data_IF_890828592440
#
_entry.id   IF_890828592440
#
_cell.length_a   1.000
_cell.length_b   1.000
_cell.length_c   1.000
_cell.angle_alpha   90.00
_cell.angle_beta   90.00
_cell.angle_gamma   90.00
#
_symmetry.space_group_name_H-M   'P 1'
#
loop_
_entity.id
_entity.type
_entity.pdbx_description
1 polymer ?
#
# COMPACT_ATOMS: atom_id res chain seq x y z
N UNK A 1 -13.87 -8.04 6.91
CA UNK A 1 -13.09 -7.35 7.93
C UNK A 1 -13.06 -5.71 6.75
N UNK A 2 -13.97 -4.68 6.99
CA UNK A 2 -13.83 -3.39 6.54
C UNK A 2 -12.89 -3.18 5.92
N UNK A 3 -12.88 -2.41 4.40
CA UNK A 3 -11.71 -1.89 4.33
C UNK A 3 -11.19 -0.63 5.12
N UNK A 4 -12.37 0.04 5.82
CA UNK A 4 -11.99 1.23 6.85
C UNK A 4 -10.90 0.54 7.82
N UNK A 5 -11.69 -0.45 8.36
CA UNK A 5 -11.19 -0.94 9.51
C UNK A 5 -9.86 -1.82 9.56
N UNK A 6 -9.56 -2.05 7.75
CA UNK A 6 -8.16 -2.85 8.12
C UNK A 6 -7.20 -1.13 7.61
N UNK A 7 -7.42 -0.20 7.35
CA UNK A 7 -6.64 1.45 7.29
C UNK A 7 -6.40 1.46 8.78
N UNK A 8 -7.31 1.39 9.41
CA UNK A 8 -7.28 2.15 11.47
C UNK A 8 -6.25 1.39 11.86
N UNK A 9 -6.46 -0.42 11.43
CA UNK A 9 -5.97 -1.14 11.88
C UNK A 9 -4.40 -1.11 11.49
N UNK A 10 -3.74 -0.95 10.58
CA UNK A 10 -2.58 -1.14 10.25
C UNK A 10 -2.33 0.48 10.28
N UNK A 11 -2.83 1.59 10.44
CA UNK A 11 -2.69 2.81 10.82
C UNK A 11 -2.00 3.35 12.49
N UNK A 12 -2.90 2.03 13.01
CA UNK A 12 -2.57 2.38 14.97
C UNK A 12 -0.87 1.84 14.68
N UNK A 13 -1.05 0.55 13.83
CA UNK A 13 0.09 -0.43 14.07
C UNK A 13 1.54 -0.16 14.06
N UNK A 14 1.19 0.83 12.96
CA UNK A 14 2.42 1.67 12.53
C UNK A 14 2.58 3.23 12.76
N UNK A 15 1.53 3.57 13.75
CA UNK A 15 1.64 4.43 14.20
C UNK A 15 1.83 5.74 13.38
N UNK A 16 1.18 5.56 12.06
CA UNK A 16 1.24 6.75 10.82
C UNK A 16 0.96 7.90 11.36
N UNK A 17 -0.05 8.49 12.13
CA UNK A 17 -0.25 9.81 12.20
C UNK A 17 1.04 10.82 13.05
N UNK A 18 2.08 9.63 13.74
CA UNK A 18 3.22 10.46 14.35
C UNK A 18 4.33 10.92 13.32
N UNK A 19 4.39 10.12 11.76
CA UNK A 19 5.44 10.32 10.91
C UNK A 19 4.58 11.05 9.68
N UNK A 20 5.33 12.11 9.35
CA UNK A 20 5.11 13.04 8.24
C UNK A 20 5.91 12.39 7.22
N UNK A 21 4.91 12.44 6.04
CA UNK A 21 5.48 11.51 4.76
C UNK A 21 4.88 12.38 3.68
N UNK A 22 5.59 12.52 2.35
CA UNK A 22 5.21 13.26 1.19
C UNK A 22 4.04 12.39 0.13
N UNK A 23 3.88 11.38 1.02
CA UNK A 23 2.92 10.16 0.27
C UNK A 23 1.59 10.18 1.38
N UNK A 24 0.81 9.59 0.53
CA UNK A 24 -0.72 9.87 1.71
C UNK A 24 -0.50 8.38 1.97
N UNK A 25 -0.66 8.10 3.47
CA UNK A 25 -0.57 6.58 4.12
C UNK A 25 -1.82 6.05 4.37
N UNK A 26 -2.04 4.61 3.80
CA UNK A 26 -3.66 4.16 4.04
C UNK A 26 -4.32 3.89 2.84
N UNK A 27 -5.60 4.26 3.02
CA UNK A 27 -6.32 3.59 1.62
C UNK A 27 -6.39 4.74 1.16
N UNK A 28 -5.26 3.96 -0.44
CA UNK A 28 -5.47 5.11 -1.62
C UNK A 28 -6.65 4.92 -2.42
N UNK A 29 -6.83 4.16 -2.69
CA UNK A 29 -7.78 3.86 -3.78
C UNK A 29 -9.30 2.74 -3.23
N UNK A 30 -10.53 3.49 -3.05
CA UNK A 30 -11.50 2.33 -2.50
C UNK A 30 -11.89 1.99 -3.17
N UNK A 31 -11.83 0.29 -2.72
CA UNK A 31 -12.92 -0.67 -3.63
C UNK A 31 -14.01 -1.41 -2.73
N UNK A 32 -14.00 -2.30 -2.80
CA UNK A 32 -14.90 -3.09 -1.48
C UNK A 32 -14.85 -2.95 -0.30
N UNK A 33 -15.93 -2.70 0.02
CA UNK A 33 -16.09 -2.67 1.22
C UNK A 33 -15.68 -3.60 2.25
N UNK A 34 -16.11 -5.15 2.08
CA UNK A 34 -15.14 -6.48 2.70
C UNK A 34 -14.04 -6.74 2.15
N UNK A 35 -13.05 -6.77 3.08
CA UNK A 35 -11.92 -7.28 2.45
C UNK A 35 -11.90 -8.42 3.23
N UNK A 36 -11.69 -9.57 2.38
CA UNK A 36 -11.24 -10.98 2.71
C UNK A 36 -9.66 -11.63 1.90
N UNK A 37 -9.69 -10.97 1.13
CA UNK A 37 -8.29 -11.87 0.30
C UNK A 37 -7.33 -10.55 0.35
N UNK A 38 -6.28 -10.59 0.51
CA UNK A 38 -5.41 -9.63 0.54
C UNK A 38 -3.59 -9.84 -0.35
N UNK A 39 -3.35 -9.13 -1.24
CA UNK A 39 -2.25 -9.34 -2.05
C UNK A 39 -0.81 -8.51 -1.14
N UNK A 40 0.08 -8.53 -1.40
CA UNK A 40 0.92 -7.74 -0.95
C UNK A 40 2.12 -7.42 -1.93
N UNK A 41 2.79 -6.52 -2.22
CA UNK A 41 3.85 -6.28 -2.63
C UNK A 41 4.70 -4.99 -2.32
N UNK A 42 5.69 -4.21 -2.95
CA UNK A 42 6.57 -3.21 -2.92
C UNK A 42 5.83 -1.92 -3.20
N UNK A 43 5.69 -2.79 -4.78
CA UNK A 43 5.13 -1.18 -5.83
C UNK A 43 4.10 -1.34 -6.32
N UNK A 44 3.25 -1.02 -6.47
CA UNK A 44 2.00 -1.11 -7.08
C UNK A 44 2.27 -0.72 -8.93
N UNK A 45 2.78 -1.83 -8.95
CA UNK A 45 3.02 -1.73 -10.75
C UNK A 45 1.73 -2.42 -11.30
N UNK A 46 1.79 -2.18 -12.36
CA UNK A 46 0.41 -2.71 -13.69
C UNK A 46 0.85 -4.01 -13.40
N UNK A 47 1.90 -4.90 -13.44
CA UNK A 47 2.35 -6.08 -13.03
C UNK A 47 1.70 -7.00 -11.70
N UNK A 48 1.31 -6.37 -11.16
CA UNK A 48 1.22 -6.46 -9.39
C UNK A 48 -0.15 -6.53 -9.38
N UNK A 49 -0.96 -5.55 -10.42
CA UNK A 49 -2.00 -5.30 -9.95
C UNK A 49 -2.75 -6.43 -10.94
N UNK A 50 -2.12 -6.67 -12.19
CA UNK A 50 -2.90 -8.01 -12.52
C UNK A 50 -2.73 -9.10 -12.66
N UNK A 51 -1.34 -9.20 -11.48
CA UNK A 51 -1.80 -10.97 -10.64
C UNK A 51 -3.20 -10.87 -9.60
N UNK A 52 -3.18 -9.46 -8.76
CA UNK A 52 -4.01 -9.40 -7.97
C UNK A 52 -5.43 -9.60 -8.16
N UNK A 53 -6.08 -9.36 -9.36
CA UNK A 53 -7.07 -9.05 -10.20
C UNK A 53 -7.24 -11.11 -10.52
N UNK A 54 -6.39 -11.71 -11.20
CA UNK A 54 -6.19 -12.81 -11.48
C UNK A 54 -6.54 -13.71 -10.32
N UNK A 55 -5.85 -13.06 -9.27
CA UNK A 55 -6.27 -14.18 -7.62
C UNK A 55 -7.57 -13.64 -7.13
N UNK A 56 -7.96 -12.32 -7.67
CA UNK A 56 -9.76 -12.36 -7.02
C UNK A 56 -8.94 -11.45 -6.10
N UNK A 57 -8.16 -10.61 -6.07
CA UNK A 57 -7.58 -10.19 -4.48
C UNK A 57 -8.74 -9.10 -4.42
N UNK A 58 -9.30 -8.34 -3.24
CA UNK A 58 -10.50 -7.46 -2.53
C UNK A 58 -9.30 -6.32 -2.73
N UNK A 59 -8.00 -6.04 -1.55
CA UNK A 59 -7.06 -5.58 -1.54
C UNK A 59 -5.56 -5.40 -1.98
N UNK A 60 -4.76 -5.09 -2.43
CA UNK A 60 -3.21 -4.80 -2.70
C UNK A 60 -2.76 -3.73 -1.31
N UNK A 61 -1.64 -4.33 -0.87
CA UNK A 61 -1.15 -3.51 0.39
C UNK A 61 0.50 -3.16 -0.28
N UNK A 62 1.02 -1.87 -0.30
CA UNK A 62 1.97 -1.51 -1.17
C UNK A 62 2.77 -0.65 -0.28
N UNK A 63 4.13 -0.58 0.04
CA UNK A 63 5.52 0.22 0.71
C UNK A 63 5.06 1.82 -0.60
N UNK A 64 5.15 1.43 -2.03
CA UNK A 64 5.37 2.53 -2.84
C UNK A 64 4.07 2.48 -4.24
N UNK A 65 2.56 3.21 -3.75
CA UNK A 65 1.71 3.82 -3.97
C UNK A 65 1.53 4.25 -5.08
N UNK A 66 0.62 5.59 -5.14
CA UNK A 66 0.81 6.77 -6.37
C UNK A 66 0.13 7.64 -5.12
N UNK A 67 -0.18 9.10 -5.79
CA UNK A 67 -0.59 10.31 -5.33
C UNK A 67 1.02 10.99 -4.33
N UNK A 68 1.82 10.93 -4.46
CA UNK A 68 3.04 11.47 -4.37
C UNK A 68 3.14 13.15 -4.34
N UNK A 69 3.32 13.71 -3.33
CA UNK A 69 3.63 14.94 -2.95
C UNK A 69 3.87 15.97 -4.32
N UNK A 70 3.91 16.78 -5.09
CA UNK A 70 4.02 17.55 -5.85
C UNK A 70 3.87 16.66 -7.28
N UNK A 71 3.38 15.27 -7.75
CA UNK A 71 3.08 14.69 -8.48
C UNK A 71 2.09 15.27 -9.37
N UNK A 72 2.02 15.65 -10.62
CA UNK A 72 0.73 15.81 -11.47
C UNK A 72 -0.62 15.70 -11.39
N UNK A 73 -1.55 16.48 -10.81
CA UNK A 73 -3.19 15.57 -10.69
C UNK A 73 -3.91 14.97 -11.56
N UNK A 74 -3.31 14.78 -12.69
CA UNK A 74 -3.59 14.83 -14.01
C UNK A 74 -3.63 13.34 -14.39
N UNK A 75 -4.71 12.49 -14.74
CA UNK A 75 -4.69 11.01 -14.62
C UNK A 75 -4.66 10.60 -16.19
N UNK A 76 -3.54 9.83 -16.47
CA UNK A 76 -3.11 9.89 -17.91
C UNK A 76 -2.37 8.38 -18.20
N UNK A 77 -1.89 7.91 -18.93
CA UNK A 77 -0.76 6.92 -18.83
C UNK A 77 -0.67 5.71 -17.90
N UNK A 78 0.45 5.59 -17.49
CA UNK A 78 0.66 4.38 -16.69
C UNK A 78 -0.54 4.72 -15.56
N UNK A 79 -0.78 5.88 -15.23
CA UNK A 79 -1.33 6.04 -13.50
C UNK A 79 -3.21 5.50 -14.32
N UNK A 80 -3.50 6.41 -15.28
CA UNK A 80 -4.41 5.87 -15.78
C UNK A 80 -4.73 4.34 -15.94
N UNK A 81 -4.08 3.31 -16.51
CA UNK A 81 -4.37 2.03 -16.51
C UNK A 81 -4.47 1.29 -15.24
N UNK A 82 -3.59 2.04 -14.48
CA UNK A 82 -3.17 1.42 -13.07
C UNK A 82 -4.06 1.50 -12.43
N UNK A 83 -5.27 3.05 -12.37
CA UNK A 83 -5.88 3.30 -11.55
C UNK A 83 -7.25 2.82 -12.05
N UNK A 84 -7.46 2.15 -12.77
CA UNK A 84 -8.55 1.71 -14.27
C UNK A 84 -8.71 0.16 -13.78
N UNK A 85 -7.63 -0.75 -13.72
CA UNK A 85 -7.07 -1.78 -13.01
C UNK A 85 -8.20 -2.25 -11.96
N UNK A 86 -7.76 -0.86 -10.98
CA UNK A 86 -8.01 -1.04 -9.58
C UNK A 86 -9.73 -0.86 -9.56
N UNK A 87 -10.03 0.00 -9.72
CA UNK A 87 -11.83 0.51 -9.92
C UNK A 87 -12.29 -0.45 -10.56
N UNK A 88 -12.51 -0.77 -12.00
CA UNK A 88 -12.86 -1.71 -12.62
C UNK A 88 -13.26 -3.01 -12.12
N UNK A 89 -11.98 -3.70 -10.93
CA UNK A 89 -11.92 -4.94 -10.38
C UNK A 89 -12.34 -4.83 -8.63
N UNK A 90 -12.94 -3.23 -8.23
CA UNK A 90 -13.41 -3.37 -7.22
C UNK A 90 -12.10 -3.18 -5.88
N UNK A 91 -11.09 -3.26 -6.28
CA UNK A 91 -9.68 -3.65 -5.72
C UNK A 91 -9.42 -2.13 -4.94
N UNK A 92 -9.18 -2.39 -3.51
CA UNK A 92 -8.43 -1.83 -2.41
C UNK A 92 -7.19 -1.41 -2.62
N UNK A 93 -6.76 -0.30 -2.75
CA UNK A 93 -5.43 -0.15 -2.62
C UNK A 93 -4.93 0.47 -1.52
N UNK A 94 -4.00 0.08 -0.45
CA UNK A 94 -3.48 0.67 0.53
C UNK A 94 -1.68 0.65 0.22
N UNK A 95 -1.48 1.96 0.75
CA UNK A 95 0.27 2.44 0.69
C UNK A 95 0.24 2.64 2.36
N UNK A 96 1.55 2.43 2.29
CA UNK A 96 2.30 2.74 3.95
C UNK A 96 4.11 2.85 3.30
N UNK A 97 4.30 3.94 3.15
CA UNK A 97 5.34 4.66 2.79
C UNK A 97 6.38 4.47 3.78
N UNK A 98 6.84 5.77 4.63
CA UNK A 98 7.77 6.40 5.58
C UNK A 98 7.46 5.23 7.24
N UNK A 99 6.11 5.49 7.16
CA UNK A 99 5.55 4.71 8.52
C UNK A 99 6.10 3.08 8.83
N UNK A 100 6.01 2.62 7.64
CA UNK A 100 6.30 0.87 7.64
C UNK A 100 8.36 0.92 8.17
N UNK A 101 8.42 1.67 6.66
CA UNK A 101 9.82 2.57 7.37
C UNK A 101 10.45 2.38 8.55
N UNK A 102 9.60 3.19 9.10
CA UNK A 102 10.55 3.79 10.48
C UNK A 102 9.67 3.38 11.41
N UNK A 103 8.77 1.86 11.34
CA UNK A 103 8.06 1.25 12.24
C UNK A 103 9.36 0.27 13.11
N UNK A 104 9.82 0.28 14.29
CA UNK A 104 10.61 -0.47 15.31
C UNK A 104 10.94 -2.14 14.81
N UNK A 105 9.99 -2.68 14.74
CA UNK A 105 10.04 -3.89 14.80
C UNK A 105 9.58 -4.77 13.46
N UNK A 106 8.87 -4.20 12.37
CA UNK A 106 8.37 -4.72 11.13
C UNK A 106 8.78 -3.72 10.17
N UNK A 107 9.33 -2.56 10.88
CA UNK A 107 10.14 -1.71 9.23
C UNK A 107 11.22 -2.16 8.39
N UNK A 108 11.18 -2.05 6.93
CA UNK A 108 12.18 -1.97 6.14
C UNK A 108 13.75 -1.97 7.36
N UNK A 109 13.80 -0.40 8.10
CA UNK A 109 15.06 -0.29 8.48
C UNK A 109 15.42 -1.26 9.42
N UNK A 110 14.15 -1.67 10.47
CA UNK A 110 15.00 -2.47 10.94
C UNK A 110 14.82 -3.96 11.22
N UNK A 111 14.28 -4.36 9.67
CA UNK A 111 14.33 -5.51 9.25
C UNK A 111 15.78 -5.87 8.68
N UNK A 112 16.35 -4.73 8.04
CA UNK A 112 17.77 -4.85 7.71
C UNK A 112 19.08 -4.64 8.64
N UNK A 113 18.61 -4.22 9.80
CA UNK A 113 19.55 -3.86 10.81
C UNK A 113 19.64 -5.54 11.65
N UNK A 114 18.06 -6.22 11.57
CA UNK A 114 18.70 -7.41 12.31
C UNK A 114 19.20 -8.42 10.91
N UNK A 115 18.91 -8.49 9.94
CA UNK A 115 19.85 -9.41 8.85
C UNK A 115 21.28 -9.22 9.10
N UNK A 116 21.72 -7.90 9.24
CA UNK A 116 22.96 -6.86 9.23
C UNK A 116 23.87 -7.96 10.99
N UNK A 117 22.64 -8.14 11.92
CA UNK A 117 23.27 -8.57 13.09
C UNK A 117 23.54 -10.10 12.85
N UNK A 118 22.56 -10.67 12.10
CA UNK A 118 23.01 -12.20 11.89
C UNK A 118 23.99 -12.48 11.14
N UNK A 119 24.63 -11.76 10.19
CA UNK A 119 26.09 -12.14 8.99
C UNK A 119 27.33 -11.31 10.23
N UNK A 120 26.87 -10.89 11.07
CA UNK A 120 28.05 -10.14 12.29
C UNK A 120 28.58 -11.91 13.07
#
# INVERSE_FOLDING_TARGET
MKNTELEQLINEKLNSAAISDYAPNGLQVEGKEMVQKIVTGVTASQALLDEAVRLGADAVIVHHGYFWKGESPVIRGMKRNRLKTLLANDINLYGWHLPLDAHPELGNNAQLAEIGRAHV
#
